data_IF_939240291905
#
_entry.id   IF_939240291905
#
_cell.length_a   1.000
_cell.length_b   1.000
_cell.length_c   1.000
_cell.angle_alpha   90.00
_cell.angle_beta   90.00
_cell.angle_gamma   90.00
#
_symmetry.space_group_name_H-M   'P 1'
#
loop_
_entity.id
_entity.type
_entity.pdbx_description
1 polymer ?
#
# COMPACT_ATOMS: atom_id res chain seq x y z
N UNK A 1 -12.43 10.03 -12.85
CA UNK A 1 -11.51 9.50 -13.27
C UNK A 1 -11.86 7.91 -12.28
N UNK A 2 -11.58 6.87 -12.87
CA UNK A 2 -11.62 5.83 -12.18
C UNK A 2 -10.21 5.82 -11.25
N UNK A 3 -10.46 4.82 -10.01
CA UNK A 3 -9.85 4.55 -8.76
C UNK A 3 -8.41 3.70 -9.61
N UNK A 4 -7.11 3.80 -9.25
CA UNK A 4 -6.23 3.13 -9.69
C UNK A 4 -5.47 3.07 -7.92
N UNK A 5 -4.50 2.09 -8.30
CA UNK A 5 -3.74 1.46 -7.59
C UNK A 5 -2.47 0.36 -7.57
N UNK A 6 -1.63 0.50 -6.91
CA UNK A 6 -0.52 -0.36 -6.90
C UNK A 6 0.09 -0.84 -5.41
N UNK A 7 1.55 -1.38 -5.99
CA UNK A 7 2.43 -1.57 -4.37
C UNK A 7 3.36 -0.97 -3.95
N UNK A 8 3.59 -0.55 -2.79
CA UNK A 8 4.78 0.44 -2.30
C UNK A 8 6.35 -1.23 -2.17
N UNK A 9 7.29 -0.38 -2.84
CA UNK A 9 8.43 -0.72 -2.76
C UNK A 9 9.66 -0.63 -1.96
N UNK A 10 11.08 -1.06 -1.10
CA UNK A 10 11.42 -0.53 -0.45
C UNK A 10 11.47 -1.99 0.96
N UNK A 11 12.69 -0.40 1.71
CA UNK A 11 13.03 -1.23 2.85
C UNK A 11 12.60 -0.94 3.90
N UNK A 12 12.40 -1.59 5.20
CA UNK A 12 11.80 -1.12 6.46
C UNK A 12 13.43 -0.86 7.31
N UNK A 13 13.35 0.33 7.80
CA UNK A 13 14.15 0.64 8.89
C UNK A 13 14.29 0.42 9.80
N UNK A 14 14.77 -1.28 10.53
CA UNK A 14 14.18 -1.47 11.96
C UNK A 14 12.95 -0.57 12.68
N UNK A 15 12.56 -0.35 13.65
CA UNK A 15 11.40 0.52 14.36
C UNK A 15 11.53 2.09 13.69
N UNK A 16 12.30 2.32 12.50
CA UNK A 16 12.36 3.81 12.50
C UNK A 16 11.45 4.09 11.30
N UNK A 17 10.94 3.66 10.74
CA UNK A 17 10.45 4.07 9.04
C UNK A 17 10.54 2.94 8.40
N UNK A 18 9.72 3.46 7.06
CA UNK A 18 9.87 3.26 5.57
C UNK A 18 10.78 3.81 4.54
N UNK A 19 11.64 3.27 4.08
CA UNK A 19 11.98 3.71 2.70
C UNK A 19 11.63 3.19 1.44
N UNK A 20 10.78 4.08 0.85
CA UNK A 20 9.86 3.95 -0.33
C UNK A 20 11.21 3.85 -1.84
N UNK A 21 11.26 2.96 -2.13
CA UNK A 21 12.22 2.80 -3.39
C UNK A 21 11.36 3.02 -4.88
N UNK A 22 10.48 2.35 -4.38
CA UNK A 22 9.99 2.09 -6.01
C UNK A 22 8.02 2.12 -6.17
N UNK A 23 7.32 2.18 -7.09
CA UNK A 23 5.99 1.76 -6.66
C UNK A 23 5.60 1.41 -8.07
N UNK A 24 4.46 -0.27 -7.93
CA UNK A 24 3.98 -0.34 -9.19
C UNK A 24 3.25 0.63 -9.95
N UNK A 25 2.33 0.25 -10.64
CA UNK A 25 0.94 1.58 -11.23
C UNK A 25 0.45 0.70 -11.69
N UNK A 26 -1.44 0.48 -12.01
CA UNK A 26 -2.33 0.17 -12.96
C UNK A 26 -1.30 -0.61 -14.14
N UNK A 27 -1.59 -1.70 -13.89
CA UNK A 27 -1.32 -2.53 -15.45
C UNK A 27 -2.70 -2.98 -16.14
N UNK A 28 -2.76 -3.68 -17.60
CA UNK A 28 -3.78 -4.38 -18.24
C UNK A 28 -4.77 -4.68 -17.50
N UNK A 29 -4.34 -6.06 -16.82
CA UNK A 29 -5.18 -6.92 -16.33
C UNK A 29 -6.11 -6.53 -14.76
N UNK A 30 -5.41 -5.43 -14.44
CA UNK A 30 -6.54 -5.09 -13.18
C UNK A 30 -7.44 -4.61 -13.41
N UNK A 31 -8.22 -4.16 -12.65
CA UNK A 31 -9.89 -3.65 -12.85
C UNK A 31 -10.06 -2.80 -12.04
N UNK A 32 -10.16 -1.80 -12.69
CA UNK A 32 -10.67 -0.40 -12.54
C UNK A 32 -11.86 0.60 -12.81
N UNK A 33 -12.56 0.61 -11.43
CA UNK A 33 -13.75 1.50 -11.51
C UNK A 33 -13.92 2.64 -10.41
N UNK A 34 -14.80 3.36 -10.76
CA UNK A 34 -15.21 5.08 -10.00
C UNK A 34 -14.55 4.23 -8.62
N UNK A 35 -14.98 3.84 -7.78
CA UNK A 35 -15.49 3.16 -6.44
C UNK A 35 -14.35 2.05 -5.95
N UNK A 36 -13.73 1.27 -6.93
CA UNK A 36 -12.99 -0.11 -7.07
C UNK A 36 -11.79 -0.20 -7.68
N UNK A 37 -10.78 -0.18 -7.13
CA UNK A 37 -9.25 -0.82 -7.53
C UNK A 37 -9.31 -2.16 -7.44
N UNK A 38 -9.09 -3.63 -8.08
CA UNK A 38 -8.67 -4.64 -7.86
C UNK A 38 -7.45 -4.94 -8.43
N UNK A 39 -6.50 -5.04 -7.84
CA UNK A 39 -5.09 -5.47 -8.18
C UNK A 39 -5.19 -7.10 -8.51
N UNK A 40 -5.03 -7.49 -9.45
CA UNK A 40 -4.72 -9.24 -10.57
C UNK A 40 -3.92 -9.23 -11.29
N UNK A 41 -2.86 -7.89 -12.13
CA UNK A 41 -1.99 -8.06 -12.67
C UNK A 41 -0.88 -9.12 -12.39
N UNK A 42 -0.31 -10.23 -12.35
CA UNK A 42 1.01 -10.71 -11.89
C UNK A 42 2.26 -9.74 -12.28
N UNK A 43 2.43 -8.69 -13.05
CA UNK A 43 3.37 -7.78 -12.83
C UNK A 43 3.64 -6.95 -11.79
N UNK A 44 2.65 -7.04 -11.04
CA UNK A 44 2.80 -6.67 -9.59
C UNK A 44 3.82 -7.16 -9.22
N UNK A 45 3.45 -8.41 -9.26
CA UNK A 45 4.37 -9.33 -8.00
C UNK A 45 5.94 -9.46 -8.88
N UNK A 46 5.53 -9.69 -9.93
CA UNK A 46 7.10 -9.92 -10.38
C UNK A 46 8.08 -8.74 -10.36
N UNK A 47 7.55 -7.63 -10.90
CA UNK A 47 8.49 -6.16 -10.21
C UNK A 47 8.88 -6.38 -8.84
N UNK A 48 7.88 -6.98 -7.82
CA UNK A 48 8.77 -6.95 -6.25
C UNK A 48 9.40 -8.00 -6.25
N UNK A 49 9.50 -9.39 -7.04
CA UNK A 49 10.48 -10.08 -6.96
C UNK A 49 11.86 -10.14 -7.67
N UNK A 50 11.53 -8.84 -9.00
CA UNK A 50 12.77 -8.22 -9.57
C UNK A 50 13.61 -7.33 -8.95
N UNK A 51 12.71 -6.25 -8.14
CA UNK A 51 13.52 -5.24 -6.76
C UNK A 51 14.52 -6.14 -5.83
N UNK A 52 13.52 -7.10 -5.36
CA UNK A 52 14.03 -8.16 -4.41
C UNK A 52 15.59 -8.89 -4.95
N UNK A 53 15.39 -9.49 -5.93
CA UNK A 53 16.55 -10.07 -6.36
C UNK A 53 18.08 -9.27 -6.92
N UNK A 54 17.11 -7.97 -7.37
CA UNK A 54 18.52 -7.23 -7.37
C UNK A 54 19.01 -6.51 -6.52
N UNK A 55 18.23 -6.44 -5.88
CA UNK A 55 19.27 -5.87 -4.15
C UNK A 55 19.51 -6.96 -3.13
N UNK A 56 19.57 -8.48 -3.82
CA UNK A 56 20.10 -9.10 -2.65
C UNK A 56 19.03 -9.05 -1.11
N UNK A 57 17.33 -8.93 -1.90
CA UNK A 57 16.54 -9.27 -0.23
C UNK A 57 16.68 -8.20 -0.03
N UNK A 58 16.88 -7.30 0.35
CA UNK A 58 16.54 -5.74 0.73
C UNK A 58 15.54 -4.98 0.50
N UNK A 59 15.34 -5.07 -0.73
CA UNK A 59 14.09 -4.29 -1.28
C UNK A 59 12.89 -5.55 -1.13
N UNK A 60 12.23 -4.91 -0.40
CA UNK A 60 10.65 -6.08 -0.32
C UNK A 60 9.62 -5.07 -0.22
N UNK A 61 8.46 -5.75 -0.37
CA UNK A 61 6.87 -5.29 -0.53
C UNK A 61 6.55 -4.72 0.82
N UNK A 62 6.30 -3.49 0.80
CA UNK A 62 6.06 -2.58 2.14
C UNK A 62 4.91 -2.41 2.03
N UNK A 63 3.81 -2.44 1.52
CA UNK A 63 2.05 -2.31 1.08
C UNK A 63 1.40 -2.34 0.38
N UNK A 64 0.38 -1.27 0.33
CA UNK A 64 -0.51 -0.57 -0.99
C UNK A 64 -1.03 1.12 -1.40
N UNK A 65 -0.86 1.00 -2.16
CA UNK A 65 -1.45 2.71 -2.85
C UNK A 65 -2.44 2.29 -3.46
N UNK A 66 -4.06 3.24 -3.42
CA UNK A 66 -4.95 3.02 -4.33
C UNK A 66 -5.09 4.30 -4.08
N UNK A 67 -5.73 5.22 -5.16
CA UNK A 67 -6.77 6.21 -5.53
C UNK A 67 -8.17 6.29 -4.64
N UNK A 68 -8.71 7.51 -4.14
CA UNK A 68 -10.29 7.56 -3.84
C UNK A 68 -10.57 8.88 -4.87
N UNK A 69 -11.85 8.74 -5.34
CA UNK A 69 -12.02 9.93 -6.15
C UNK A 69 -13.08 11.05 -5.24
N UNK A 70 -12.22 11.00 -3.93
CA UNK A 70 -12.52 11.85 -2.95
C UNK A 70 -12.05 12.82 -2.17
N UNK A 71 -11.97 14.19 -1.71
CA UNK A 71 -11.38 15.24 -1.73
C UNK A 71 -10.89 15.08 0.15
N UNK A 72 -11.49 14.20 0.74
CA UNK A 72 -10.84 13.49 1.81
C UNK A 72 -10.78 11.90 2.32
N UNK A 73 -9.99 11.21 1.39
CA UNK A 73 -10.12 9.59 1.49
C UNK A 73 -10.27 8.91 2.58
N UNK A 74 -10.96 8.48 3.26
CA UNK A 74 -10.75 7.20 4.43
C UNK A 74 -11.19 5.66 3.47
N UNK A 75 -10.37 4.80 4.30
CA UNK A 75 -10.40 3.30 4.00
C UNK A 75 -12.05 3.00 4.05
N UNK A 76 -12.28 2.21 2.81
CA UNK A 76 -13.79 1.74 2.86
C UNK A 76 -13.81 0.28 3.34
N UNK A 77 -14.77 -0.36 3.80
CA UNK A 77 -15.10 -1.38 4.81
C UNK A 77 -14.34 -2.77 4.13
N UNK A 78 -14.11 -2.73 2.57
CA UNK A 78 -13.42 -3.29 1.41
C UNK A 78 -11.84 -3.08 1.90
N UNK A 79 -11.25 -2.23 2.14
CA UNK A 79 -9.70 -2.01 2.18
C UNK A 79 -9.62 -2.50 3.56
N UNK A 80 -10.00 -2.25 4.46
CA UNK A 80 -9.92 -2.98 5.60
C UNK A 80 -10.03 -4.17 5.82
N UNK A 81 -10.85 -5.08 5.27
CA UNK A 81 -11.53 -6.49 5.31
C UNK A 81 -10.22 -7.07 4.63
N UNK A 82 -9.65 -6.48 3.51
CA UNK A 82 -8.52 -6.74 2.68
C UNK A 82 -6.98 -7.00 3.34
N UNK A 83 -6.90 -5.62 3.66
CA UNK A 83 -5.88 -5.46 4.81
C UNK A 83 -5.39 -6.46 5.74
N UNK A 84 -6.94 -6.42 6.73
CA UNK A 84 -6.54 -7.35 7.47
C UNK A 84 -6.33 -8.77 6.82
N UNK A 85 -7.12 -9.35 6.01
CA UNK A 85 -6.62 -10.94 5.49
C UNK A 85 -4.55 -10.62 5.34
N UNK A 86 -4.36 -9.69 4.12
CA UNK A 86 -3.18 -9.67 3.92
C UNK A 86 -2.42 -9.63 5.27
N UNK A 87 -2.55 -8.85 6.61
CA UNK A 87 -1.68 -9.14 7.80
C UNK A 87 -1.80 -10.21 8.25
N UNK A 88 -2.52 -10.76 7.85
CA UNK A 88 -3.00 -12.29 9.06
C UNK A 88 -2.17 -13.44 7.88
N UNK A 89 -2.16 -13.06 6.49
CA UNK A 89 -1.28 -14.01 5.92
C UNK A 89 0.03 -13.82 5.97
N UNK A 90 0.76 -12.73 5.64
CA UNK A 90 2.27 -12.62 6.10
C UNK A 90 2.68 -12.57 7.79
N UNK A 91 1.53 -12.33 8.25
CA UNK A 91 1.85 -12.49 9.57
C UNK A 91 2.39 -14.61 9.77
N UNK A 92 1.59 -15.50 9.50
CA UNK A 92 1.85 -16.37 9.37
C UNK A 92 3.00 -16.86 8.38
N UNK A 93 3.19 -16.16 7.54
CA UNK A 93 4.43 -16.66 6.61
C UNK A 93 5.80 -16.33 6.76
N UNK A 94 6.29 -14.93 7.72
CA UNK A 94 7.36 -14.43 7.65
C UNK A 94 7.56 -13.60 9.15
N UNK A 95 6.35 -13.56 10.34
CA UNK A 95 6.08 -12.97 10.84
C UNK A 95 5.64 -11.59 10.88
N UNK A 96 4.72 -11.33 11.81
CA UNK A 96 4.27 -10.01 12.20
C UNK A 96 5.35 -8.74 11.69
N UNK A 97 5.10 -8.15 10.52
CA UNK A 97 5.67 -7.01 10.30
C UNK A 97 5.12 -6.07 9.82
N UNK A 98 5.08 -4.38 9.98
CA UNK A 98 4.35 -3.50 9.54
C UNK A 98 4.35 -2.75 8.02
N UNK A 99 2.69 -2.65 7.53
CA UNK A 99 2.55 -2.73 6.53
C UNK A 99 2.25 -1.13 6.30
N UNK A 100 2.49 -0.46 5.20
CA UNK A 100 1.90 0.92 4.90
C UNK A 100 0.93 1.10 3.87
N UNK A 101 0.14 1.58 3.94
CA UNK A 101 -1.32 1.96 2.88
C UNK A 101 -1.58 3.36 2.86
N UNK A 102 -1.40 3.93 1.40
CA UNK A 102 -2.08 5.03 1.04
C UNK A 102 -3.55 5.15 0.43
N UNK A 103 -3.89 5.90 0.69
CA UNK A 103 -5.71 6.44 0.00
C UNK A 103 -5.19 8.08 -0.37
N UNK A 104 -5.17 8.46 -1.85
CA UNK A 104 -4.51 9.25 -2.42
C UNK A 104 -5.70 9.89 -3.01
N UNK A 105 -5.68 11.13 -2.67
CA UNK A 105 -7.26 12.21 -3.25
C UNK A 105 -7.18 12.52 -4.54
N UNK A 106 -8.03 12.43 -5.72
CA UNK A 106 -8.10 12.56 -6.48
C UNK A 106 -8.61 14.15 -6.72
N UNK A 107 -8.55 14.92 -5.34
CA UNK A 107 -9.10 16.01 -5.65
C UNK A 107 -8.08 16.73 -4.93
N UNK A 108 -7.48 16.85 -3.75
CA UNK A 108 -6.74 17.27 -2.97
C UNK A 108 -5.46 16.76 -2.25
N UNK A 109 -4.34 16.63 -2.86
CA UNK A 109 -3.55 15.58 -2.68
C UNK A 109 -3.30 15.94 -1.09
N UNK A 110 -2.73 17.13 -0.34
CA UNK A 110 -2.90 17.59 0.99
C UNK A 110 -3.52 16.95 2.02
N UNK A 111 -5.00 15.49 1.60
CA UNK A 111 -5.67 15.33 2.09
C UNK A 111 -5.54 13.96 2.16
N UNK A 112 -4.47 13.12 1.69
CA UNK A 112 -4.09 11.90 0.99
C UNK A 112 -4.14 11.43 2.60
N UNK A 113 -4.98 9.77 2.89
CA UNK A 113 -4.49 9.33 3.87
C UNK A 113 -3.82 8.21 4.16
N UNK A 114 -2.99 7.99 4.94
CA UNK A 114 -1.89 7.51 5.09
C UNK A 114 -1.72 7.08 6.29
N UNK A 115 -1.71 4.83 6.39
CA UNK A 115 -1.84 4.99 8.09
C UNK A 115 -0.57 3.74 7.83
N UNK A 116 -0.15 3.28 8.88
CA UNK A 116 0.65 2.14 9.58
C UNK A 116 -0.01 1.11 10.07
N UNK A 117 -0.05 -0.16 9.46
CA UNK A 117 -0.89 -1.11 9.95
C UNK A 117 -0.03 -2.02 10.73
N UNK A 118 -0.10 -2.01 11.84
CA UNK A 118 0.93 -3.06 12.73
C UNK A 118 1.18 -4.82 12.79
N UNK A 119 0.40 -5.06 11.94
CA UNK A 119 -0.41 -6.68 12.30
C UNK A 119 -1.01 -7.23 13.09
N UNK A 120 -1.69 -6.31 14.33
CA UNK A 120 -2.05 -6.53 15.58
C UNK A 120 -3.61 -6.09 15.22
N UNK A 121 -4.24 -6.37 13.78
CA UNK A 121 -5.46 -5.63 13.80
C UNK A 121 -5.64 -4.22 13.98
N UNK A 122 -4.51 -3.43 14.07
CA UNK A 122 -4.72 -2.09 14.40
C UNK A 122 -3.97 -1.59 13.34
N UNK A 123 -4.22 0.03 12.93
CA UNK A 123 -2.98 0.75 12.19
C UNK A 123 -3.65 2.30 12.90
N UNK A 124 -2.14 2.75 12.73
CA UNK A 124 -1.86 4.31 13.18
C UNK A 124 -2.19 5.49 11.91
N UNK A 125 -2.93 6.12 11.42
CA UNK A 125 -2.99 7.00 10.82
C UNK A 125 -2.02 8.24 11.01
N UNK A 126 -1.20 8.10 10.16
CA UNK A 126 -0.14 8.75 10.00
C UNK A 126 -0.69 10.82 9.80
N UNK A 127 -0.07 11.61 10.96
CA UNK A 127 -0.60 12.89 10.56
C UNK A 127 0.30 13.86 9.39
N UNK A 128 -0.26 13.79 8.05
CA UNK A 128 0.38 14.05 7.07
C UNK A 128 0.73 15.94 7.00
N UNK A 129 0.04 16.59 7.50
CA UNK A 129 -0.14 18.03 8.08
C UNK A 129 1.51 18.33 8.75
N UNK A 130 1.62 17.78 8.97
CA UNK A 130 3.39 18.10 9.76
C UNK A 130 4.58 17.96 8.91
N UNK A 131 4.40 17.83 7.66
CA UNK A 131 5.32 17.50 7.12
C UNK A 131 4.99 18.79 6.18
N UNK A 132 4.97 20.03 6.36
CA UNK A 132 5.17 21.80 6.00
C UNK A 132 6.76 22.46 6.04
#
# INVERSE_FOLDING_TARGET
>A
MPESGGVLIGEVYGNNGFWIKDVTIPSKKDISSRFRFIRQDPSHQQIVENWHTKSKGTMQYLGEWHSHPEKKPSPSLIDLCSWKKLSLKMGRQMGIQPFLFLILSMVDFQRDWIAVYEGRNNYTVLDASAIT
#
